data_IF_646357346463
#
_entry.id   IF_646357346463
#
_cell.length_a   1.000
_cell.length_b   1.000
_cell.length_c   1.000
_cell.angle_alpha   90.00
_cell.angle_beta   90.00
_cell.angle_gamma   90.00
#
_symmetry.space_group_name_H-M   'P 1'
#
loop_
_entity.id
_entity.type
_entity.pdbx_description
1 polymer ?
#
# COMPACT_ATOMS: atom_id res chain seq x y z
N UNK A 1 -10.13 -20.99 28.99
CA UNK A 1 -8.68 -21.59 28.37
C UNK A 1 -7.71 -20.48 28.29
N UNK A 2 -6.59 -20.70 28.81
CA UNK A 2 -5.64 -19.65 28.52
C UNK A 2 -5.40 -19.77 26.93
N UNK A 3 -5.13 -18.14 26.88
CA UNK A 3 -4.56 -17.94 25.46
C UNK A 3 -2.84 -18.75 25.27
N UNK A 4 -3.07 -19.44 23.95
CA UNK A 4 -1.67 -19.82 23.59
C UNK A 4 -0.72 -18.99 23.05
N UNK A 5 -1.39 -17.40 22.74
CA UNK A 5 -0.81 -16.34 21.82
C UNK A 5 -0.44 -15.22 22.81
N UNK A 6 0.51 -14.62 22.46
CA UNK A 6 0.52 -13.14 23.05
C UNK A 6 0.02 -12.10 22.12
N UNK A 7 -1.15 -11.80 22.58
CA UNK A 7 -2.19 -10.79 22.05
C UNK A 7 -1.85 -9.56 21.71
N UNK A 8 -1.39 -8.88 20.93
CA UNK A 8 -1.47 -7.52 20.28
C UNK A 8 -2.35 -6.79 20.52
N UNK A 9 -3.05 -6.76 21.91
CA UNK A 9 -4.59 -5.55 21.69
C UNK A 9 -4.32 -4.35 21.34
N UNK A 10 -4.79 -3.82 19.91
CA UNK A 10 -5.40 -2.58 19.61
C UNK A 10 -5.49 -1.34 20.69
N UNK A 11 -4.69 -0.63 20.33
CA UNK A 11 -5.01 0.90 20.79
C UNK A 11 -5.55 1.67 20.61
N UNK A 12 -6.72 2.35 19.90
CA UNK A 12 -7.28 3.97 19.20
C UNK A 12 -6.05 4.47 18.94
N UNK A 13 -5.88 4.68 17.65
CA UNK A 13 -4.91 5.93 17.15
C UNK A 13 -5.77 7.56 17.13
N UNK A 14 -4.83 8.31 17.63
CA UNK A 14 -5.18 9.56 17.16
C UNK A 14 -5.66 9.63 15.43
N UNK A 15 -6.19 10.46 15.02
CA UNK A 15 -6.47 10.89 13.71
C UNK A 15 -6.99 9.72 12.84
N UNK A 16 -7.69 9.26 13.37
CA UNK A 16 -8.69 7.74 12.57
C UNK A 16 -9.42 7.72 11.24
N UNK A 17 -9.13 7.24 10.27
CA UNK A 17 -9.62 7.19 8.75
C UNK A 17 -11.37 7.07 9.33
N UNK A 18 -12.12 7.71 8.46
CA UNK A 18 -13.31 7.75 8.47
C UNK A 18 -13.89 7.87 6.87
N UNK A 19 -15.21 7.94 6.15
CA UNK A 19 -15.43 7.87 4.99
C UNK A 19 -15.27 9.69 4.46
N UNK A 20 -14.75 10.63 5.12
CA UNK A 20 -14.25 11.72 4.76
C UNK A 20 -12.78 11.48 4.72
N UNK A 21 -12.03 10.55 4.77
CA UNK A 21 -10.54 10.63 5.00
C UNK A 21 -10.50 10.22 3.55
N UNK A 22 -9.75 10.65 2.92
CA UNK A 22 -8.53 10.64 1.73
C UNK A 22 -7.32 9.81 2.09
N UNK A 23 -7.14 8.48 1.80
CA UNK A 23 -5.82 8.14 2.18
C UNK A 23 -5.07 7.63 0.98
N UNK A 24 -3.79 7.45 0.64
CA UNK A 24 -2.51 7.22 -0.18
C UNK A 24 -1.93 6.06 0.37
N UNK A 25 -1.80 5.50 -0.79
CA UNK A 25 -0.50 3.95 -0.26
C UNK A 25 0.61 3.98 -0.88
N UNK A 26 1.57 4.00 -0.37
CA UNK A 26 2.67 3.20 -1.01
C UNK A 26 3.31 2.42 -0.47
N UNK A 27 3.86 1.10 -1.20
CA UNK A 27 4.87 0.21 -0.67
C UNK A 27 4.86 -1.12 -0.89
N UNK A 28 5.26 -2.04 -0.35
CA UNK A 28 5.01 -3.39 -1.12
C UNK A 28 3.93 -3.86 -1.35
N UNK A 29 3.64 -5.15 -1.65
CA UNK A 29 2.53 -5.88 -1.97
C UNK A 29 1.42 -6.09 -0.56
N UNK A 30 2.04 -5.91 0.41
CA UNK A 30 0.82 -5.73 1.44
C UNK A 30 0.02 -4.76 1.51
N UNK A 31 0.62 -3.29 0.74
CA UNK A 31 -0.21 -2.48 0.63
C UNK A 31 -1.72 -2.74 0.00
N UNK A 32 -1.09 -3.43 -1.04
CA UNK A 32 -2.32 -4.01 -1.98
C UNK A 32 -3.48 -4.58 -1.13
N UNK A 33 -3.01 -5.21 0.04
CA UNK A 33 -3.88 -6.24 0.73
C UNK A 33 -4.64 -5.56 1.52
N UNK A 34 -4.41 -4.20 2.21
CA UNK A 34 -5.03 -3.50 3.12
C UNK A 34 -5.93 -2.45 2.20
N UNK A 35 -5.27 -1.74 1.04
CA UNK A 35 -6.31 -0.77 -0.32
C UNK A 35 -7.05 -2.02 -0.64
N UNK A 36 -7.02 -3.56 -0.82
CA UNK A 36 -8.72 -3.60 -1.11
C UNK A 36 -9.44 -4.45 -0.26
N UNK A 37 -8.99 -3.96 1.42
CA UNK A 37 -9.83 -4.06 2.28
C UNK A 37 -10.58 -3.03 2.42
N UNK A 38 -9.88 -1.69 2.23
CA UNK A 38 -10.40 -0.40 2.08
C UNK A 38 -11.74 -0.28 1.00
N UNK A 39 -11.09 -0.43 0.43
CA UNK A 39 -11.87 -0.72 -1.47
C UNK A 39 -13.30 -1.37 -1.30
N UNK A 40 -13.27 -2.49 -0.62
CA UNK A 40 -14.30 -3.49 -0.42
C UNK A 40 -15.37 -2.31 0.56
N UNK A 41 -14.59 -2.00 1.97
CA UNK A 41 -15.71 -0.92 2.25
C UNK A 41 -15.63 0.94 1.62
N UNK A 42 -15.38 0.28 0.18
CA UNK A 42 -15.71 2.01 -0.65
C UNK A 42 -15.04 3.14 -0.11
N UNK A 43 -13.94 3.29 0.80
CA UNK A 43 -12.73 4.40 1.10
C UNK A 43 -12.45 5.03 0.48
N UNK A 44 -12.01 6.09 0.33
CA UNK A 44 -11.57 7.03 -1.01
C UNK A 44 -10.09 7.19 -0.67
N UNK A 45 -9.42 5.86 -1.82
CA UNK A 45 -8.14 5.31 -1.62
C UNK A 45 -7.33 5.91 -3.14
N UNK A 46 -6.22 6.08 -2.83
CA UNK A 46 -5.25 5.92 -3.94
C UNK A 46 -4.10 5.11 -3.75
N UNK A 47 -4.19 3.91 -4.28
CA UNK A 47 -2.95 3.28 -3.90
C UNK A 47 -1.45 3.11 -4.97
N UNK A 48 -0.19 3.26 -4.48
CA UNK A 48 0.60 2.72 -5.57
C UNK A 48 0.86 3.60 -6.59
N UNK A 49 0.94 4.85 -6.88
CA UNK A 49 1.17 5.41 -7.95
C UNK A 49 2.42 4.70 -8.93
N UNK A 50 3.21 4.89 -8.38
CA UNK A 50 4.64 3.87 -9.27
C UNK A 50 4.63 2.59 -9.22
N UNK A 51 3.41 1.93 -9.01
CA UNK A 51 3.38 0.48 -8.44
C UNK A 51 3.69 0.13 -7.14
N UNK A 52 4.05 -1.67 -7.09
CA UNK A 52 5.21 -1.78 -6.04
C UNK A 52 6.17 -1.72 -5.84
N UNK A 53 6.37 -0.86 -4.49
CA UNK A 53 8.07 -0.55 -5.10
C UNK A 53 8.18 -0.59 -3.07
N UNK A 54 9.29 -1.46 -2.87
CA UNK A 54 9.98 -2.04 -1.72
C UNK A 54 10.39 -0.99 -0.70
N UNK A 55 11.75 -0.97 -1.28
CA UNK A 55 12.72 0.42 -0.27
C UNK A 55 12.85 1.74 -0.17
N UNK A 56 13.26 2.60 0.72
CA UNK A 56 12.93 3.58 1.15
C UNK A 56 13.10 4.54 0.11
N UNK A 57 14.13 4.74 -0.94
CA UNK A 57 14.77 5.10 -1.42
C UNK A 57 13.87 5.58 -3.05
N UNK A 58 13.19 4.17 -3.14
CA UNK A 58 12.32 4.09 -4.49
C UNK A 58 11.17 4.55 -3.79
N UNK A 59 10.45 4.34 -2.84
CA UNK A 59 9.39 5.69 -2.60
C UNK A 59 9.44 6.84 -2.11
N UNK A 60 10.56 7.00 -1.83
CA UNK A 60 11.21 8.86 -1.78
C UNK A 60 11.23 9.59 -3.27
N UNK A 61 11.52 8.45 -3.99
CA UNK A 61 11.21 9.21 -5.57
C UNK A 61 10.20 9.12 -6.07
N UNK A 62 9.52 8.34 -6.18
CA UNK A 62 8.15 7.95 -6.17
C UNK A 62 7.04 9.64 -5.88
N UNK A 63 6.97 10.09 -4.52
CA UNK A 63 7.17 10.40 -3.65
C UNK A 63 7.03 11.76 -4.50
N UNK A 64 8.33 12.27 -4.11
CA UNK A 64 8.86 13.62 -5.10
C UNK A 64 8.33 13.78 -6.29
N UNK A 65 8.01 12.50 -7.53
CA UNK A 65 7.75 12.89 -8.63
C UNK A 65 6.30 12.86 -8.26
N UNK A 66 5.43 12.54 -7.53
CA UNK A 66 3.79 13.29 -7.51
C UNK A 66 3.75 14.15 -6.88
N UNK A 67 4.88 15.31 -5.97
CA UNK A 67 4.89 16.11 -5.29
C UNK A 67 5.00 17.34 -6.31
N UNK A 68 6.30 16.91 -7.30
CA UNK A 68 6.55 18.05 -8.17
C UNK A 68 5.50 17.94 -9.52
N UNK A 69 4.52 16.81 -9.28
CA UNK A 69 4.12 16.51 -10.61
C UNK A 69 4.66 16.43 -12.04
N UNK A 70 6.25 15.47 -11.71
CA UNK A 70 7.11 15.10 -12.78
C UNK A 70 6.03 14.64 -14.20
N UNK A 71 6.42 15.18 -15.13
CA UNK A 71 6.38 14.83 -16.63
C UNK A 71 7.55 13.85 -16.89
N UNK A 72 6.97 12.80 -17.11
CA UNK A 72 8.43 11.66 -17.88
C UNK A 72 7.93 11.91 -19.65
N UNK A 73 9.41 11.74 -20.07
CA UNK A 73 9.55 11.70 -21.26
C UNK A 73 10.06 10.77 -21.91
N UNK A 74 10.68 10.23 -23.27
CA UNK A 74 11.22 9.52 -23.25
C UNK A 74 11.91 9.29 -23.16
N UNK A 75 13.12 10.07 -22.87
CA UNK A 75 14.54 10.30 -21.91
C UNK A 75 14.24 9.48 -20.49
N UNK A 76 13.20 9.04 -20.15
CA UNK A 76 13.24 9.25 -18.60
C UNK A 76 12.45 7.75 -18.80
N UNK A 77 12.68 7.01 -19.68
CA UNK A 77 12.36 5.39 -20.43
C UNK A 77 13.49 4.78 -20.72
N UNK A 78 13.54 3.52 -20.43
CA UNK A 78 14.57 2.46 -21.30
C UNK A 78 13.77 1.17 -21.81
N UNK A 79 14.71 0.64 -22.85
CA UNK A 79 14.52 -0.57 -23.52
C UNK A 79 14.75 -2.23 -23.08
N UNK A 80 14.33 -3.09 -22.69
CA UNK A 80 15.00 -4.11 -22.70
C UNK A 80 13.67 -5.61 -23.28
N UNK A 81 14.43 -6.08 -24.12
CA UNK A 81 13.49 -6.90 -25.14
C UNK A 81 12.79 -5.86 -26.08
N UNK A 82 11.67 -6.24 -25.86
CA UNK A 82 10.28 -5.43 -26.53
C UNK A 82 9.77 -4.12 -25.57
N UNK A 83 9.59 -4.16 -24.49
CA UNK A 83 9.30 -3.39 -23.86
C UNK A 83 10.13 -2.02 -23.47
N UNK A 84 9.41 -0.99 -22.82
CA UNK A 84 9.52 0.01 -22.91
C UNK A 84 9.41 0.47 -21.21
N UNK A 85 9.99 0.97 -20.66
CA UNK A 85 9.89 0.86 -18.81
C UNK A 85 10.77 2.12 -18.16
N UNK A 86 10.29 2.03 -16.78
CA UNK A 86 11.23 3.08 -16.07
C UNK A 86 11.74 2.34 -14.98
N UNK A 87 13.01 2.84 -14.76
CA UNK A 87 13.83 2.06 -13.87
C UNK A 87 13.25 2.14 -11.76
N UNK A 88 12.29 3.63 -11.90
CA UNK A 88 11.74 3.91 -10.95
C UNK A 88 10.18 3.08 -10.70
N UNK A 89 9.36 2.56 -11.58
CA UNK A 89 8.38 1.99 -11.76
C UNK A 89 8.12 0.59 -12.10
N UNK A 90 7.12 -0.13 -11.09
CA UNK A 90 7.43 -1.10 -11.06
C UNK A 90 6.49 -2.07 -12.78
N UNK A 91 6.61 -3.25 -12.83
CA UNK A 91 6.71 -3.75 -14.31
C UNK A 91 5.39 -3.51 -14.87
N UNK A 92 4.58 -3.16 -14.27
CA UNK A 92 2.93 -3.19 -14.61
C UNK A 92 2.94 -2.11 -15.20
N UNK A 93 3.67 -1.13 -15.20
CA UNK A 93 3.34 0.15 -16.36
C UNK A 93 4.37 -0.19 -17.33
N UNK A 94 4.98 -1.10 -17.80
CA UNK A 94 6.21 -1.59 -18.69
C UNK A 94 5.40 -2.00 -19.88
N UNK A 95 5.27 -1.80 -21.17
CA UNK A 95 4.78 -1.92 -22.30
C UNK A 95 5.44 -2.08 -23.63
N UNK A 96 5.04 -2.87 -24.69
CA UNK A 96 5.25 -2.47 -25.93
C UNK A 96 5.59 -0.89 -26.89
N UNK A 97 4.24 -0.09 -26.25
CA UNK A 97 4.07 0.87 -26.65
C UNK A 97 4.76 2.11 -25.86
N UNK A 98 5.79 2.92 -26.41
CA UNK A 98 6.60 4.29 -25.74
C UNK A 98 4.95 5.06 -25.51
N UNK A 99 4.38 5.52 -26.06
CA UNK A 99 3.73 6.83 -26.01
C UNK A 99 2.32 6.29 -25.10
N UNK A 100 1.83 4.52 -24.87
CA UNK A 100 1.22 4.11 -23.99
C UNK A 100 1.87 4.00 -22.27
N UNK A 101 2.91 3.47 -22.59
CA UNK A 101 3.82 3.62 -21.49
C UNK A 101 4.46 5.32 -20.59
N UNK A 102 4.31 5.94 -21.14
CA UNK A 102 4.21 7.24 -20.95
C UNK A 102 2.96 7.54 -20.48
N UNK A 103 1.87 7.75 -21.11
CA UNK A 103 0.53 8.37 -20.78
C UNK A 103 -0.03 7.29 -19.45
N UNK A 104 0.50 6.37 -19.38
CA UNK A 104 0.33 5.92 -18.05
C UNK A 104 1.17 6.00 -17.02
N UNK A 105 2.29 6.13 -17.00
CA UNK A 105 2.96 6.81 -15.80
C UNK A 105 2.44 8.15 -15.84
N UNK A 106 2.56 8.95 -16.59
CA UNK A 106 1.96 10.20 -16.18
C UNK A 106 0.56 10.75 -15.87
N UNK A 107 -0.25 9.91 -16.04
CA UNK A 107 -1.96 10.08 -15.69
C UNK A 107 -1.61 9.44 -14.22
N UNK A 108 -0.68 8.88 -13.75
CA UNK A 108 -0.90 8.03 -12.32
C UNK A 108 -0.14 9.03 -11.56
N UNK A 109 0.90 9.91 -11.80
CA UNK A 109 1.50 10.97 -11.44
C UNK A 109 0.63 12.33 -11.01
N UNK A 110 -0.18 12.77 -11.70
CA UNK A 110 -0.55 13.68 -12.16
C UNK A 110 -1.95 13.47 -10.99
N UNK A 111 -2.64 12.06 -11.29
CA UNK A 111 -3.76 11.80 -10.28
C UNK A 111 -3.20 12.01 -8.81
N UNK A 112 -2.02 11.24 -8.85
CA UNK A 112 -1.22 11.21 -7.35
C UNK A 112 -1.04 12.22 -7.00
N UNK A 113 -0.68 13.90 -7.41
CA UNK A 113 0.04 15.11 -7.26
C UNK A 113 -1.62 15.59 -6.54
N UNK A 114 -2.62 15.75 -7.25
CA UNK A 114 -4.32 16.30 -6.99
C UNK A 114 -4.48 15.71 -5.82
N UNK A 115 -4.57 14.44 -5.40
CA UNK A 115 -4.80 13.49 -4.51
C UNK A 115 -4.08 14.11 -2.91
N UNK A 116 -2.69 13.95 -3.15
CA UNK A 116 -1.93 14.21 -2.19
C UNK A 116 -2.00 15.71 -1.60
N UNK A 117 -2.83 16.74 -2.26
CA UNK A 117 -2.79 17.89 -2.00
C UNK A 117 -4.44 17.94 -0.68
N UNK A 118 -5.04 16.84 -1.10
CA UNK A 118 -6.51 16.23 -0.55
C UNK A 118 -6.18 15.56 0.64
N UNK A 119 -4.95 14.58 0.37
CA UNK A 119 -4.81 13.25 1.38
C UNK A 119 -5.18 13.95 2.88
N UNK A 120 -5.84 12.87 3.96
CA UNK A 120 -5.85 12.55 5.11
C UNK A 120 -4.47 12.32 6.05
N UNK A 121 -4.53 11.32 5.00
CA UNK A 121 -3.24 9.90 5.55
C UNK A 121 -2.60 9.67 4.33
N UNK A 122 -1.45 9.27 4.78
CA UNK A 122 -0.66 8.71 3.54
C UNK A 122 0.09 7.41 4.73
N UNK A 123 0.25 6.46 3.81
CA UNK A 123 0.28 4.82 4.29
C UNK A 123 1.93 4.18 3.74
N UNK A 124 2.72 3.78 4.69
CA UNK A 124 3.93 4.06 3.91
C UNK A 124 3.98 2.43 3.86
N UNK A 125 4.58 1.44 3.74
CA UNK A 125 4.63 0.24 3.73
C UNK A 125 6.27 -0.50 3.29
N UNK A 126 6.86 -0.12 4.25
CA UNK A 126 8.56 -1.09 3.62
C UNK A 126 8.82 -2.48 3.24
N UNK A 127 9.58 -2.77 2.29
CA UNK A 127 9.59 -4.09 2.26
C UNK A 127 10.66 -5.15 2.47
N UNK A 128 11.40 -4.09 2.11
CA UNK A 128 13.37 -4.26 2.41
C UNK A 128 14.31 -3.14 2.36
N UNK A 129 15.19 -3.30 3.22
CA UNK A 129 16.36 -2.46 2.94
C UNK A 129 17.33 -2.65 2.16
N UNK A 130 17.25 -4.04 1.41
CA UNK A 130 17.71 -4.49 0.42
C UNK A 130 17.81 -3.34 -0.95
N UNK A 131 18.75 -2.50 -1.70
CA UNK A 131 18.24 -1.89 -2.72
C UNK A 131 19.34 -2.41 -3.87
N UNK A 132 18.61 -2.11 -5.01
CA UNK A 132 20.07 -2.80 -6.10
C UNK A 132 20.10 -1.10 -6.74
N UNK A 133 21.03 -1.32 -7.09
CA UNK A 133 21.89 0.17 -8.14
C UNK A 133 22.17 -0.73 -9.49
N UNK A 134 22.12 -0.01 -10.53
CA UNK A 134 22.11 0.07 -12.07
C UNK A 134 23.20 1.04 -12.42
N UNK A 135 24.45 -0.66 -12.67
CA UNK A 135 25.66 0.04 -12.54
C UNK A 135 25.58 0.84 -13.46
N UNK A 136 25.50 1.32 -14.62
CA UNK A 136 25.69 2.07 -15.79
C UNK A 136 25.50 3.23 -15.55
N UNK A 137 24.50 3.38 -14.92
CA UNK A 137 24.23 5.29 -13.73
C UNK A 137 24.25 5.27 -13.06
N UNK A 138 24.66 4.55 -11.94
CA UNK A 138 24.73 4.22 -9.98
C UNK A 138 23.45 4.75 -9.67
N UNK A 139 22.63 4.55 -10.18
CA UNK A 139 21.38 4.80 -9.71
C UNK A 139 20.75 4.10 -8.93
N UNK A 140 20.23 3.89 -7.93
CA UNK A 140 19.14 3.06 -7.41
C UNK A 140 17.82 2.75 -8.17
N UNK A 141 17.28 1.55 -8.00
CA UNK A 141 16.32 0.99 -9.00
C UNK A 141 14.96 0.54 -8.24
N UNK A 142 13.91 1.10 -8.47
CA UNK A 142 12.71 0.40 -7.82
C UNK A 142 12.44 -1.31 -8.67
N UNK A 143 12.75 -1.80 -9.66
CA UNK A 143 12.59 -2.56 -10.17
C UNK A 143 14.00 -2.74 -10.95
N UNK A 144 14.51 -3.92 -11.04
CA UNK A 144 15.21 -4.69 -11.99
C UNK A 144 14.97 -5.03 -13.68
N UNK A 145 13.66 -4.71 -13.94
CA UNK A 145 12.65 -4.90 -15.30
C UNK A 145 13.03 -6.45 -15.82
N UNK A 146 13.40 -7.56 -15.14
CA UNK A 146 14.36 -9.14 -15.84
C UNK A 146 15.42 -8.51 -16.25
N UNK A 147 16.09 -7.39 -16.32
CA UNK A 147 17.23 -7.38 -16.90
C UNK A 147 18.72 -8.37 -16.01
N UNK A 148 19.70 -9.21 -16.40
CA UNK A 148 20.39 -9.77 -15.72
C UNK A 148 21.15 -9.40 -14.88
N UNK A 149 21.24 -9.83 -13.65
CA UNK A 149 21.43 -9.46 -12.37
C UNK A 149 22.94 -8.53 -12.24
N UNK A 150 23.98 -8.80 -13.03
CA UNK A 150 25.41 -8.95 -13.30
C UNK A 150 25.30 -7.17 -13.74
N UNK A 151 24.43 -6.50 -14.04
CA UNK A 151 23.97 -5.40 -14.17
C UNK A 151 23.41 -4.35 -13.15
N UNK A 152 23.20 -4.84 -12.19
CA UNK A 152 22.89 -4.10 -10.89
C UNK A 152 24.44 -4.69 -9.83
N UNK A 153 24.51 -3.65 -8.66
CA UNK A 153 24.79 -4.17 -7.32
C UNK A 153 23.72 -3.54 -6.25
N UNK A 154 23.93 -5.18 -5.82
CA UNK A 154 23.43 -5.24 -4.14
C UNK A 154 23.80 -4.58 -3.06
N UNK A 155 23.03 -3.87 -2.25
CA UNK A 155 23.83 -3.43 -1.30
C UNK A 155 22.63 -3.05 -0.35
N UNK A 156 23.01 -3.59 1.29
CA UNK A 156 22.04 -2.79 2.49
C UNK A 156 21.79 -1.65 2.70
N UNK A 157 20.81 -0.82 2.51
CA UNK A 157 21.23 0.81 3.23
C UNK A 157 21.19 0.91 4.57
N UNK A 158 21.97 1.77 4.94
CA UNK A 158 21.92 1.97 6.22
C UNK A 158 20.93 2.29 7.00
N UNK A 159 20.65 2.18 8.39
CA UNK A 159 19.40 2.92 8.76
C UNK A 159 19.17 4.55 8.75
N UNK A 160 20.73 5.13 8.68
CA UNK A 160 20.94 6.69 8.95
C UNK A 160 20.36 7.07 7.12
N UNK A 161 20.58 6.06 6.21
CA UNK A 161 19.99 6.36 4.95
C UNK A 161 18.33 6.13 4.75
N UNK A 162 17.84 5.22 5.22
CA UNK A 162 16.40 4.75 5.52
C UNK A 162 15.85 5.88 6.12
N UNK A 163 16.31 6.27 7.15
CA UNK A 163 15.94 7.63 7.84
C UNK A 163 15.70 9.14 6.93
N UNK A 164 16.92 9.02 6.47
CA UNK A 164 16.92 10.09 5.60
C UNK A 164 16.32 10.58 4.08
N UNK A 165 15.58 8.88 3.82
CA UNK A 165 14.63 8.91 2.69
C UNK A 165 12.83 8.97 3.54
N UNK A 166 12.80 8.76 4.70
CA UNK A 166 11.48 9.16 5.07
C UNK A 166 11.57 10.45 5.83
N UNK A 167 12.47 11.33 6.12
CA UNK A 167 12.66 12.47 6.26
C UNK A 167 12.23 13.56 5.02
N UNK A 168 12.95 12.90 3.86
CA UNK A 168 12.51 13.40 2.55
C UNK A 168 11.50 13.57 2.01
N UNK A 169 10.87 12.71 2.49
CA UNK A 169 9.47 11.70 2.39
C UNK A 169 8.38 12.55 3.21
N UNK A 170 8.58 12.90 4.29
CA UNK A 170 8.08 13.87 4.86
C UNK A 170 7.75 15.52 4.44
N UNK A 171 9.09 15.68 4.20
CA UNK A 171 9.24 17.45 3.85
C UNK A 171 8.66 17.56 3.11
N UNK A 172 9.22 17.02 2.20
CA UNK A 172 8.67 16.64 0.47
C UNK A 172 6.91 17.34 0.50
N UNK A 173 6.20 16.14 1.21
CA UNK A 173 4.77 15.79 1.19
C UNK A 173 4.11 17.03 2.01
N UNK A 174 4.77 16.95 3.22
CA UNK A 174 4.52 18.38 3.89
C UNK A 174 4.72 20.25 3.00
N UNK A 175 5.16 20.16 2.08
CA UNK A 175 5.41 21.34 1.24
C UNK A 175 3.91 21.78 0.73
N UNK A 176 3.44 20.48 0.28
CA UNK A 176 2.21 20.76 -0.71
C UNK A 176 0.72 20.39 0.03
N UNK A 177 0.80 19.58 1.54
CA UNK A 177 0.11 19.21 2.37
C UNK A 177 0.06 19.14 3.84
N UNK A 178 0.42 20.74 4.66
CA UNK A 178 0.79 20.72 6.06
C UNK A 178 -0.06 19.80 7.07
N UNK A 179 -1.07 19.16 6.57
CA UNK A 179 -2.37 18.82 7.42
C UNK A 179 -2.17 17.13 7.40
N UNK A 180 -1.59 16.37 6.35
CA UNK A 180 -1.84 15.66 6.49
C UNK A 180 -1.17 14.14 7.64
N UNK A 181 -1.42 13.19 7.89
CA UNK A 181 -0.95 12.18 8.82
C UNK A 181 -0.41 10.99 7.89
N UNK A 182 0.76 10.77 8.38
CA UNK A 182 1.53 9.38 7.68
C UNK A 182 2.04 8.46 9.00
N UNK A 183 1.56 7.28 7.96
CA UNK A 183 1.32 5.84 8.75
C UNK A 183 2.70 5.12 8.35
N UNK A 184 3.49 4.90 9.18
CA UNK A 184 4.95 4.06 8.83
C UNK A 184 4.40 2.72 8.91
N UNK A 185 4.99 1.90 8.21
CA UNK A 185 5.15 0.25 8.83
C UNK A 185 6.16 -0.94 7.93
N UNK A 186 6.18 -1.81 8.57
CA UNK A 186 7.04 -2.86 7.77
C UNK A 186 5.75 -3.93 7.39
N UNK A 187 6.51 -4.13 5.98
CA UNK A 187 5.46 -5.08 5.40
C UNK A 187 5.98 -6.72 6.12
N UNK A 188 5.16 -7.66 6.18
CA UNK A 188 4.93 -9.03 7.20
C UNK A 188 5.37 -10.34 6.12
N UNK A 189 5.36 -9.37 5.06
CA UNK A 189 6.39 -10.52 3.60
C UNK A 189 7.63 -10.81 4.06
N UNK A 190 8.23 -11.78 3.84
CA UNK A 190 9.83 -11.93 4.14
C UNK A 190 10.44 -12.25 2.78
N UNK A 191 11.59 -11.51 2.68
CA UNK A 191 12.36 -11.98 1.52
C UNK A 191 13.06 -12.81 1.55
N UNK A 192 12.57 -13.88 1.64
CA UNK A 192 13.54 -14.97 1.92
C UNK A 192 14.41 -15.81 0.90
N UNK A 193 14.97 -15.02 -0.27
CA UNK A 193 15.58 -15.15 -1.13
C UNK A 193 16.71 -14.68 -1.19
N UNK A 194 16.95 -13.59 -0.24
CA UNK A 194 18.20 -12.94 0.22
C UNK A 194 19.20 -14.00 1.28
N UNK A 195 17.82 -14.63 2.14
CA UNK A 195 18.69 -15.89 3.08
C UNK A 195 17.54 -15.24 4.81
N UNK A 196 17.64 -15.72 5.40
CA UNK A 196 16.60 -15.56 6.53
C UNK A 196 17.69 -14.52 8.05
N UNK A 197 18.85 -14.81 8.06
CA UNK A 197 19.42 -14.22 8.65
C UNK A 197 19.67 -12.13 7.68
N UNK A 198 19.52 -12.44 6.92
CA UNK A 198 19.80 -11.26 5.83
C UNK A 198 18.29 -10.26 5.54
N UNK A 199 17.13 -10.98 5.87
CA UNK A 199 15.63 -10.96 6.00
C UNK A 199 15.45 -10.41 7.25
N UNK A 200 16.11 -10.60 8.48
CA UNK A 200 15.91 -9.98 9.86
C UNK A 200 16.45 -8.64 9.76
N UNK A 201 17.77 -8.87 9.26
CA UNK A 201 19.08 -7.56 9.10
C UNK A 201 18.07 -6.67 8.76
N UNK A 202 17.88 -7.20 7.63
CA UNK A 202 16.95 -6.19 6.69
C UNK A 202 15.80 -5.73 7.34
N UNK A 203 14.98 -6.51 8.39
CA UNK A 203 13.89 -5.64 8.45
C UNK A 203 13.81 -5.34 10.25
N UNK A 204 15.04 -5.21 10.57
CA UNK A 204 15.76 -4.26 11.96
C UNK A 204 16.07 -2.90 11.30
N UNK A 205 16.67 -2.99 10.15
CA UNK A 205 17.08 -1.54 9.76
C UNK A 205 15.75 -0.25 9.46
N UNK A 206 14.62 -1.26 8.75
CA UNK A 206 13.83 -0.63 8.43
C UNK A 206 12.78 -0.27 9.90
N UNK A 207 12.56 -1.14 11.09
CA UNK A 207 12.09 -0.80 12.53
C UNK A 207 12.75 0.62 13.21
N UNK A 208 14.03 0.04 12.88
CA UNK A 208 15.01 1.30 13.61
C UNK A 208 14.69 2.75 12.76
N UNK A 209 14.67 2.90 11.25
CA UNK A 209 14.39 4.03 11.26
C UNK A 209 13.30 4.57 10.91
N UNK A 210 12.24 3.69 11.00
CA UNK A 210 11.19 4.21 10.98
C UNK A 210 11.04 4.75 12.49
N UNK A 211 11.20 4.14 13.41
CA UNK A 211 11.25 4.57 15.10
C UNK A 211 11.93 5.87 15.50
N UNK A 212 13.04 6.32 14.60
CA UNK A 212 13.80 7.34 14.79
C UNK A 212 12.95 8.35 13.89
N UNK A 213 12.29 8.04 12.93
CA UNK A 213 11.79 8.76 12.24
C UNK A 213 10.84 9.47 13.15
N UNK A 214 9.46 8.45 13.10
CA UNK A 214 8.49 8.75 13.98
C UNK A 214 8.35 9.84 15.43
N UNK A 215 10.01 8.97 16.31
CA UNK A 215 9.85 9.80 17.36
C UNK A 215 10.35 11.50 17.09
N UNK A 216 10.92 12.09 15.75
CA UNK A 216 10.43 13.29 15.81
C UNK A 216 9.68 13.83 15.37
N UNK A 217 8.33 13.10 14.89
CA UNK A 217 7.45 13.99 14.27
C UNK A 217 6.00 13.90 14.46
N UNK A 218 5.47 14.84 15.00
CA UNK A 218 4.31 14.30 16.08
C UNK A 218 3.13 13.81 15.11
N UNK A 219 2.90 13.92 14.13
CA UNK A 219 1.99 13.63 12.49
C UNK A 219 2.42 11.99 12.26
N UNK A 220 3.37 11.34 12.80
CA UNK A 220 3.82 10.87 11.78
C UNK A 220 3.66 9.31 12.98
N UNK A 221 2.98 8.22 12.64
CA UNK A 221 3.15 6.96 13.63
C UNK A 221 3.50 5.85 12.67
N UNK A 222 4.09 5.08 13.89
CA UNK A 222 4.32 3.44 13.61
C UNK A 222 3.13 2.75 13.40
N UNK A 223 3.15 1.46 12.15
CA UNK A 223 1.70 0.46 12.85
C UNK A 223 2.29 -0.59 12.77
N UNK A 224 2.30 -1.58 13.86
CA UNK A 224 3.03 -2.88 14.32
C UNK A 224 2.44 -4.03 13.45
N UNK A 225 2.53 -3.91 12.09
CA UNK A 225 1.77 -5.16 11.43
C UNK A 225 3.25 -6.27 11.06
N UNK A 226 4.23 -5.98 10.77
CA UNK A 226 5.33 -6.59 11.10
C UNK A 226 5.27 -7.92 12.42
N UNK A 227 4.93 -7.23 13.20
CA UNK A 227 5.10 -8.07 15.18
C UNK A 227 3.52 -8.76 15.06
N UNK A 228 2.80 -8.24 14.66
CA UNK A 228 1.58 -8.70 14.45
C UNK A 228 1.59 -9.83 13.98
N UNK A 229 2.42 -9.86 12.49
CA UNK A 229 2.26 -11.61 12.09
C UNK A 229 3.74 -11.76 12.51
N UNK A 230 5.15 -11.75 13.67
CA UNK A 230 5.75 -12.22 13.28
C UNK A 230 5.43 -12.55 15.14
N UNK A 231 4.41 -12.22 15.89
CA UNK A 231 4.53 -12.28 17.49
C UNK A 231 3.15 -13.00 18.14
N UNK A 232 2.26 -12.43 17.07
CA UNK A 232 0.74 -12.73 17.47
C UNK A 232 0.60 -14.18 16.80
N UNK A 233 0.72 -14.11 15.73
CA UNK A 233 0.30 -15.08 14.16
C UNK A 233 1.97 -15.78 14.20
N UNK A 234 2.70 -16.34 15.35
CA UNK A 234 3.53 -16.87 14.90
C UNK A 234 3.87 -18.39 14.31
N UNK A 235 2.44 -18.68 14.02
CA UNK A 235 2.69 -20.26 13.33
C UNK A 235 2.64 -20.18 11.93
N UNK A 236 2.71 -21.60 11.64
CA UNK A 236 3.17 -21.52 9.65
C UNK A 236 1.18 -21.28 8.97
N UNK A 237 0.82 -21.91 10.01
CA UNK A 237 -0.78 -21.84 9.88
C UNK A 237 -1.49 -20.84 8.93
N UNK A 238 -0.92 -19.85 9.25
CA UNK A 238 -1.02 -17.89 8.81
C UNK A 238 -0.63 -17.74 7.15
N UNK A 239 0.24 -18.80 6.85
CA UNK A 239 0.72 -18.02 5.95
C UNK A 239 -0.02 -19.24 4.69
N UNK A 240 0.40 -18.98 3.61
CA UNK A 240 -0.11 -19.65 1.74
C UNK A 240 1.40 -20.84 2.56
N UNK A 241 0.77 -21.45 0.99
CA UNK A 241 1.78 -22.74 0.87
C UNK A 241 3.25 -22.26 0.28
N UNK A 242 3.41 -21.16 -0.07
CA UNK A 242 4.85 -20.80 -0.33
C UNK A 242 5.79 -20.49 1.25
N UNK A 243 4.51 -20.46 2.15
CA UNK A 243 5.37 -20.12 3.74
C UNK A 243 5.89 -18.90 3.77
N UNK A 244 5.67 -17.86 2.70
CA UNK A 244 6.17 -16.31 2.66
C UNK A 244 5.45 -15.18 3.60
N UNK A 245 4.11 -15.88 1.96
CA UNK A 245 2.85 -14.47 2.14
C UNK A 245 1.94 -15.17 3.13
N UNK A 246 1.28 -14.03 4.00
CA UNK A 246 -0.17 -14.42 5.21
C UNK A 246 -1.17 -14.98 4.01
N UNK A 247 -1.99 -16.10 4.85
CA UNK A 247 -2.91 -16.42 4.47
C UNK A 247 -4.05 -15.58 4.79
N UNK A 248 -5.42 -15.54 3.70
CA UNK A 248 -6.71 -15.19 4.12
C UNK A 248 -7.03 -14.84 5.51
N UNK A 249 -6.62 -15.98 6.06
CA UNK A 249 -7.07 -15.97 7.81
C UNK A 249 -6.38 -14.94 8.77
N UNK A 250 -5.11 -14.77 8.15
CA UNK A 250 -3.81 -13.81 8.50
C UNK A 250 -4.17 -12.00 8.34
N UNK A 251 -4.40 -12.48 7.40
CA UNK A 251 -4.87 -10.98 5.98
C UNK A 251 -6.55 -10.63 7.05
N UNK A 252 -7.04 -11.47 7.65
CA UNK A 252 -8.49 -10.33 7.64
C UNK A 252 -8.00 -10.47 9.54
N UNK A 253 -7.10 -11.11 9.93
CA UNK A 253 -7.23 -10.76 11.67
C UNK A 253 -6.13 -9.53 11.80
N UNK A 254 -5.33 -9.53 10.97
CA UNK A 254 -4.47 -8.08 10.54
C UNK A 254 -5.46 -6.22 10.19
N UNK A 255 -6.53 -7.54 9.49
CA UNK A 255 -7.25 -5.65 8.76
C UNK A 255 -8.48 -5.90 10.51
N UNK A 256 -9.08 -6.51 10.94
CA UNK A 256 -9.57 -6.29 12.10
C UNK A 256 -8.84 -5.52 13.15
N UNK A 257 -7.61 -6.08 13.65
CA UNK A 257 -6.79 -5.42 14.34
C UNK A 257 -6.57 -3.82 13.50
N UNK A 258 -6.66 -3.37 12.53
CA UNK A 258 -6.21 -2.23 11.49
C UNK A 258 -7.25 -1.50 11.92
N UNK A 259 -8.90 -2.30 11.58
CA UNK A 259 -10.25 -1.40 11.92
C UNK A 259 -10.37 -1.06 13.56
N UNK A 260 -9.89 -1.93 14.13
CA UNK A 260 -10.00 -1.92 15.57
C UNK A 260 -9.06 -0.62 15.91
N UNK A 261 -7.75 -0.34 15.56
CA UNK A 261 -6.97 0.62 16.03
C UNK A 261 -6.56 2.36 15.27
N UNK A 262 -7.03 2.00 13.68
CA UNK A 262 -7.73 2.55 12.90
C UNK A 262 -8.28 4.11 12.52
N UNK A 263 -9.72 2.81 12.25
CA UNK A 263 -11.11 3.32 11.62
C UNK A 263 -11.66 3.79 12.94
N UNK A 264 -12.40 4.96 12.64
CA UNK A 264 -13.03 6.24 13.17
C UNK A 264 -14.41 4.79 13.34
N UNK A 265 -14.65 4.84 15.10
CA UNK A 265 -16.06 3.70 15.73
C UNK A 265 -17.39 4.78 14.31
N UNK A 266 -17.64 6.18 13.82
CA UNK A 266 -18.09 6.74 13.16
C UNK A 266 -18.49 6.13 11.93
N UNK A 267 -17.65 5.16 11.21
CA UNK A 267 -17.17 4.81 10.56
C UNK A 267 -18.16 3.48 10.22
N UNK A 268 -18.01 2.73 11.86
CA UNK A 268 -18.51 1.08 11.66
C UNK A 268 -20.06 1.17 11.07
N UNK A 269 -21.17 2.23 11.25
CA UNK A 269 -22.60 1.92 10.68
C UNK A 269 -22.42 1.47 9.25
N UNK A 270 -22.04 2.40 8.75
CA UNK A 270 -21.71 2.45 7.17
C UNK A 270 -20.90 1.49 6.53
N UNK A 271 -19.71 0.78 7.27
CA UNK A 271 -18.93 -0.23 6.90
C UNK A 271 -19.96 -1.95 6.83
N UNK A 272 -20.70 -1.30 8.02
CA UNK A 272 -21.80 -2.98 8.12
C UNK A 272 -23.18 -2.86 7.02
N UNK A 273 -23.09 -1.42 6.71
CA UNK A 273 -24.00 -1.49 5.62
C UNK A 273 -23.47 -2.20 4.23
N UNK A 274 -22.50 -1.30 3.65
CA UNK A 274 -21.85 -2.33 2.53
C UNK A 274 -21.49 -3.48 2.68
N UNK A 275 -20.60 -3.85 3.91
CA UNK A 275 -20.69 -5.14 3.97
C UNK A 275 -21.65 -6.28 3.53
N UNK A 276 -23.24 -6.04 4.18
CA UNK A 276 -24.40 -6.58 3.86
C UNK A 276 -24.40 -5.96 1.83
N UNK A 277 -24.58 -5.28 1.43
CA UNK A 277 -24.67 -4.88 0.66
C UNK A 277 -23.42 -5.29 -0.95
N UNK A 278 -22.42 -6.06 -0.68
CA UNK A 278 -21.32 -6.30 -1.18
C UNK A 278 -21.33 -7.75 -1.25
N UNK A 279 -21.79 -8.05 -0.12
CA UNK A 279 -22.08 -9.72 0.37
C UNK A 279 -23.18 -10.17 -0.72
N UNK A 280 -24.51 -9.20 -0.66
CA UNK A 280 -25.76 -9.27 -2.05
C UNK A 280 -25.06 -9.52 -3.05
N UNK A 281 -23.97 -8.52 -3.59
CA UNK A 281 -24.32 -8.40 -4.76
C UNK A 281 -23.28 -9.63 -5.21
N UNK A 282 -22.35 -10.36 -4.58
CA UNK A 282 -21.33 -11.27 -4.81
C UNK A 282 -22.56 -12.61 -4.55
N UNK A 283 -23.84 -12.79 -4.03
CA UNK A 283 -24.88 -13.78 -4.15
C UNK A 283 -24.88 -14.29 -6.01
N UNK A 284 -24.29 -15.73 -5.82
CA UNK A 284 -24.55 -16.41 -7.31
C UNK A 284 -26.30 -16.63 -6.82
N UNK A 285 -27.40 -16.45 -7.66
CA UNK A 285 -28.84 -17.41 -7.58
C UNK A 285 -28.62 -18.14 -8.22
N UNK A 286 -29.02 -19.71 -7.77
CA UNK A 286 -29.64 -20.68 -8.86
C UNK A 286 -29.86 -20.38 -9.86
N UNK A 287 -30.99 -19.68 -10.20
CA UNK A 287 -31.75 -18.95 -11.33
C UNK A 287 -31.82 -17.89 -11.42
N UNK A 288 -30.97 -17.42 -12.66
CA UNK A 288 -30.82 -15.80 -13.04
C UNK A 288 -32.41 -15.37 -13.95
N UNK A 289 -33.05 -16.40 -14.40
CA UNK A 289 -34.10 -15.92 -15.09
C UNK A 289 -35.73 -15.79 -13.87
N UNK A 290 -35.41 -15.48 -12.95
CA UNK A 290 -36.68 -15.48 -12.24
C UNK A 290 -37.07 -14.20 -12.30
N UNK A 291 -38.21 -13.68 -11.76
CA UNK A 291 -39.28 -12.51 -11.17
C UNK A 291 -38.15 -12.20 -10.28
N UNK A 292 -38.45 -12.99 -8.88
CA UNK A 292 -37.28 -12.97 -7.64
C UNK A 292 -36.15 -12.61 -7.84
N UNK A 293 -35.39 -12.58 -8.95
CA UNK A 293 -33.89 -12.45 -9.52
C UNK A 293 -34.08 -10.90 -9.47
N UNK A 294 -35.09 -10.55 -10.83
CA UNK A 294 -35.03 -9.33 -10.98
C UNK A 294 -35.45 -8.51 -9.73
N UNK A 295 -36.33 -8.48 -9.12
CA UNK A 295 -37.00 -7.64 -8.58
C UNK A 295 -35.58 -7.49 -7.48
N UNK A 296 -34.96 -8.34 -6.81
CA UNK A 296 -33.74 -8.56 -5.84
C UNK A 296 -32.80 -7.30 -5.90
N UNK A 297 -32.38 -7.72 -7.78
CA UNK A 297 -31.18 -6.79 -8.33
C UNK A 297 -31.95 -5.69 -8.23
N UNK A 298 -33.16 -4.78 -8.39
CA UNK A 298 -33.71 -3.39 -8.39
C UNK A 298 -33.82 -2.96 -7.07
N UNK A 299 -34.05 -3.98 -6.17
CA UNK A 299 -33.75 -3.58 -4.89
C UNK A 299 -32.45 -3.57 -4.27
N UNK A 300 -31.04 -3.64 -5.20
CA UNK A 300 -30.00 -3.41 -4.79
C UNK A 300 -29.67 -2.17 -5.43
N UNK A 301 -29.95 -1.63 -6.45
CA UNK A 301 -29.44 -0.75 -7.47
C UNK A 301 -30.48 0.45 -6.61
N UNK A 302 -31.44 0.17 -6.21
CA UNK A 302 -32.21 1.45 -5.45
C UNK A 302 -31.13 1.73 -4.08
N UNK A 303 -30.71 0.23 -3.48
CA UNK A 303 -29.91 0.64 -2.26
C UNK A 303 -28.40 1.65 -2.48
N UNK A 304 -28.20 1.01 -3.50
CA UNK A 304 -26.42 1.69 -3.82
C UNK A 304 -26.61 3.27 -4.38
N UNK A 305 -27.57 3.21 -5.31
CA UNK A 305 -28.48 4.61 -5.41
C UNK A 305 -28.56 5.42 -4.29
N UNK A 306 -29.48 5.03 -3.54
CA UNK A 306 -29.47 6.18 -1.96
C UNK A 306 -28.50 5.72 -1.22
N UNK A 307 -27.70 5.04 -1.23
CA UNK A 307 -26.11 5.20 -0.46
C UNK A 307 -24.95 6.29 -0.95
N UNK A 308 -24.67 5.70 -2.47
CA UNK A 308 -24.18 7.21 -3.41
C UNK A 308 -24.76 8.45 -3.20
N UNK A 309 -26.11 9.17 -3.39
CA UNK A 309 -26.55 10.06 -2.96
C UNK A 309 -26.62 10.39 -1.96
N UNK A 310 -26.52 9.63 -0.60
CA UNK A 310 -26.22 10.09 1.02
C UNK A 310 -24.27 10.32 0.86
N UNK A 311 -23.76 9.69 0.46
CA UNK A 311 -22.59 9.40 0.28
C UNK A 311 -21.57 9.64 -0.78
N UNK A 312 -21.49 11.19 -1.53
CA UNK A 312 -21.11 11.26 -3.32
C UNK A 312 -19.86 10.41 -3.11
N UNK A 313 -18.60 10.31 -2.03
CA UNK A 313 -17.93 9.80 -2.35
C UNK A 313 -17.67 8.50 -2.52
N UNK A 314 -18.82 7.74 -2.33
CA UNK A 314 -19.13 6.17 -2.22
C UNK A 314 -19.48 5.56 -4.04
N UNK A 315 -18.58 4.74 -4.42
CA UNK A 315 -19.09 4.32 -5.89
C UNK A 315 -18.62 3.03 -6.17
N UNK A 316 -19.90 2.52 -6.17
CA UNK A 316 -20.30 0.84 -6.50
C UNK A 316 -19.51 0.29 -7.57
#
# INVERSE_FOLDING_TARGET
MSEFRTVLTPKKQENQIDYQSKVMLFGSCFTEHINQKLEYFKFDTLPNPFGIVFNSSAIYTAVNHCVINKVYAQADLNQHGELWFSFNHHSQFSSANLVQTLAEINSNISKAHQFLKKATHIVITLGTAWIYRYNDTAKIVANCHKIPQQKFTKSLQSIAAITNDLDGIYTAIKTINPKVNMLFTVSPIRHLRNGFAENNLSKAHLIAAIQQHVSQQKDCFYMPIYELMMDDLRDYRFYEADMIHPNATALNYIWDFFKARYLSDKATPLMKEIDRLQKDLQHRPFNRNTDAYREFRLHLDEKMAKLTAQHPSIKF
#
